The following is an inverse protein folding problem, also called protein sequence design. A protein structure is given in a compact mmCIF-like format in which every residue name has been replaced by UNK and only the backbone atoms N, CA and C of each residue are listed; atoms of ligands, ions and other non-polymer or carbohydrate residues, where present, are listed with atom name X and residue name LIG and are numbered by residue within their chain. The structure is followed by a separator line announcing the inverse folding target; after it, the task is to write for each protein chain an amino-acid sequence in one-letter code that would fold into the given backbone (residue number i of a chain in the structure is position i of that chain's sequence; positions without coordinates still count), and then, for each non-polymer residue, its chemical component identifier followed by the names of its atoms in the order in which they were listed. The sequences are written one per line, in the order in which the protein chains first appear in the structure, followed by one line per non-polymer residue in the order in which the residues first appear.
data_IF_736686092432
#
_entry.id   IF_736686092432
#
_cell.length_a   1.000
_cell.length_b   1.000
_cell.length_c   1.000
_cell.angle_alpha   90.00
_cell.angle_beta   90.00
_cell.angle_gamma   90.00
#
_symmetry.space_group_name_H-M   'P 1'
#
loop_
_entity.id
_entity.type
_entity.pdbx_description
1 polymer ?
#
# COMPACT_ATOMS: atom_id res chain seq x y z
N UNK A 1 -0.22 -20.15 19.25
CA UNK A 1 -0.85 -18.94 18.60
C UNK A 1 0.48 -17.65 18.95
N UNK A 2 0.89 -17.00 17.58
CA UNK A 2 1.65 -16.18 18.02
C UNK A 2 0.38 -14.45 17.82
N UNK A 3 0.80 -13.59 19.12
CA UNK A 3 -0.06 -12.04 18.94
C UNK A 3 -0.63 -12.30 17.25
N UNK A 4 0.08 -11.64 16.57
CA UNK A 4 -1.00 -11.57 15.26
C UNK A 4 -2.03 -12.53 15.05
N UNK A 5 -2.14 -13.65 15.19
CA UNK A 5 -3.11 -14.83 14.67
C UNK A 5 -4.46 -13.95 15.90
N UNK A 6 -4.05 -14.10 16.89
CA UNK A 6 -5.33 -13.72 17.84
C UNK A 6 -5.67 -12.68 17.91
N UNK A 7 -4.63 -11.73 17.33
CA UNK A 7 -5.66 -10.21 17.11
C UNK A 7 -6.34 -10.51 15.57
N UNK A 8 -6.00 -11.42 14.97
CA UNK A 8 -6.84 -11.15 13.28
C UNK A 8 -8.47 -12.21 13.73
N UNK A 9 -8.22 -13.07 14.68
CA UNK A 9 -9.17 -13.49 14.77
C UNK A 9 -10.10 -12.65 15.52
N UNK A 10 -9.28 -12.35 16.72
CA UNK A 10 -10.32 -10.78 17.71
C UNK A 10 -11.06 -9.55 16.79
N UNK A 11 -10.50 -9.08 15.99
CA UNK A 11 -11.41 -8.36 14.59
C UNK A 11 -12.00 -9.09 13.76
N UNK A 12 -11.97 -10.41 14.03
CA UNK A 12 -12.53 -11.40 12.80
C UNK A 12 -11.94 -11.02 11.06
N UNK A 13 -10.59 -11.37 11.41
CA UNK A 13 -9.95 -11.30 9.88
C UNK A 13 -9.32 -12.60 9.71
N UNK A 14 -9.85 -12.74 8.51
CA UNK A 14 -9.31 -14.56 7.84
C UNK A 14 -7.56 -14.13 7.82
N UNK A 15 -6.77 -15.46 7.99
CA UNK A 15 -5.78 -14.94 7.74
C UNK A 15 -5.48 -16.13 6.54
N UNK A 16 -4.55 -15.34 5.72
CA UNK A 16 -3.94 -16.07 4.17
C UNK A 16 -2.33 -16.29 4.58
N UNK A 17 -2.48 -17.80 4.57
CA UNK A 17 -0.51 -18.23 4.40
C UNK A 17 -0.39 -18.83 3.16
N UNK A 18 0.26 -17.82 2.33
CA UNK A 18 1.13 -18.33 1.28
C UNK A 18 1.76 -19.87 1.59
N UNK A 19 1.64 -20.63 1.06
CA UNK A 19 2.10 -21.87 0.58
C UNK A 19 3.90 -21.61 0.59
N UNK A 20 4.63 -22.56 1.41
CA UNK A 20 6.01 -22.40 1.31
C UNK A 20 6.86 -22.35 -0.46
N UNK A 21 7.50 -22.11 -0.71
CA UNK A 21 8.33 -21.57 -2.23
C UNK A 21 7.50 -21.54 -3.26
N UNK A 22 6.48 -20.61 -3.30
CA UNK A 22 5.70 -20.18 -3.68
C UNK A 22 6.02 -18.73 -4.37
N UNK A 23 7.36 -18.34 -4.94
CA UNK A 23 7.72 -16.42 -5.53
C UNK A 23 6.44 -16.24 -6.65
N UNK A 24 5.80 -17.03 -7.48
CA UNK A 24 4.71 -16.28 -8.38
C UNK A 24 3.42 -15.87 -7.51
N UNK A 25 3.38 -15.69 -5.95
CA UNK A 25 2.39 -15.93 -5.66
C UNK A 25 2.82 -14.51 -4.94
N UNK A 26 3.91 -14.42 -5.06
CA UNK A 26 4.64 -12.46 -4.61
C UNK A 26 4.70 -10.98 -5.23
N UNK A 27 4.47 -12.13 -6.42
CA UNK A 27 5.22 -10.71 -7.28
C UNK A 27 4.35 -9.43 -7.32
N UNK A 28 3.14 -9.44 -6.74
CA UNK A 28 2.32 -7.95 -6.52
C UNK A 28 3.23 -7.40 -5.60
N UNK A 29 3.63 -8.03 -4.26
CA UNK A 29 3.99 -7.14 -2.91
C UNK A 29 5.51 -7.22 -3.25
N UNK A 30 6.42 -7.95 -4.18
CA UNK A 30 7.49 -7.49 -4.80
C UNK A 30 7.53 -6.22 -5.61
N UNK A 31 6.68 -6.11 -6.64
CA UNK A 31 6.37 -5.12 -7.27
C UNK A 31 6.35 -3.63 -6.69
N UNK A 32 5.62 -3.77 -5.49
CA UNK A 32 4.97 -2.37 -4.92
C UNK A 32 6.15 -1.77 -4.02
N UNK A 33 7.18 -3.38 -3.35
CA UNK A 33 8.04 -2.90 -2.67
C UNK A 33 9.29 -1.97 -3.52
N UNK A 34 9.74 -2.68 -4.67
CA UNK A 34 10.21 -1.80 -5.53
C UNK A 34 10.02 -0.80 -5.97
N UNK A 35 8.61 -0.59 -6.63
CA UNK A 35 8.10 1.22 -6.64
C UNK A 35 8.40 1.83 -5.46
N UNK A 36 8.34 1.09 -4.43
CA UNK A 36 8.76 2.12 -3.55
C UNK A 36 10.21 2.26 -2.44
N UNK A 37 11.26 1.45 -3.51
CA UNK A 37 12.28 2.06 -3.46
C UNK A 37 13.22 2.84 -4.16
N UNK A 38 12.31 2.62 -5.71
CA UNK A 38 13.08 3.72 -6.81
C UNK A 38 12.37 4.87 -6.41
N UNK A 39 11.18 5.19 -6.13
CA UNK A 39 10.40 6.49 -6.13
C UNK A 39 10.89 7.02 -4.75
N UNK A 40 10.46 6.69 -3.87
CA UNK A 40 11.29 7.03 -2.55
C UNK A 40 11.90 6.96 -1.30
N UNK A 41 12.79 5.17 -1.27
CA UNK A 41 13.42 5.33 -0.19
C UNK A 41 15.21 5.58 -0.90
N UNK A 42 15.08 5.74 -2.04
CA UNK A 42 16.41 6.30 -3.30
C UNK A 42 16.78 7.94 -2.77
N UNK A 43 15.96 8.61 -1.84
CA UNK A 43 15.88 9.89 -1.98
C UNK A 43 16.74 10.40 -0.47
N UNK A 44 17.38 11.09 0.07
CA UNK A 44 17.58 11.47 0.63
C UNK A 44 16.73 11.67 2.06
N UNK A 45 16.75 11.05 3.17
CA UNK A 45 15.34 10.54 4.55
C UNK A 45 15.93 11.58 5.63
N UNK A 46 14.92 12.00 6.39
CA UNK A 46 15.21 12.32 7.75
C UNK A 46 15.56 10.96 8.51
N UNK A 47 16.52 11.09 9.46
CA UNK A 47 17.03 10.55 10.35
C UNK A 47 15.86 10.11 11.28
N UNK A 48 14.96 10.99 11.88
CA UNK A 48 13.90 11.31 12.83
C UNK A 48 12.84 10.58 12.39
N UNK A 49 12.50 9.39 13.08
CA UNK A 49 10.45 8.93 12.86
C UNK A 49 9.49 10.15 12.44
N UNK A 50 9.18 10.49 13.48
CA UNK A 50 8.49 11.79 13.01
C UNK A 50 8.35 12.52 11.70
N UNK A 51 9.84 12.71 11.34
CA UNK A 51 9.95 13.29 10.23
C UNK A 51 9.67 11.93 9.01
N UNK A 52 10.41 11.18 8.72
CA UNK A 52 10.41 10.32 7.94
C UNK A 52 8.44 9.56 8.16
N UNK A 53 7.94 9.79 8.90
CA UNK A 53 6.31 9.60 9.00
C UNK A 53 5.55 10.05 8.18
N UNK A 54 5.92 11.26 8.63
CA UNK A 54 5.20 13.07 7.69
C UNK A 54 5.59 12.69 6.08
N UNK A 55 7.01 11.70 5.62
CA UNK A 55 7.42 12.13 4.33
C UNK A 55 6.78 11.04 3.59
N UNK A 56 7.01 9.83 4.55
CA UNK A 56 6.39 8.84 3.56
C UNK A 56 4.67 9.07 3.74
N UNK A 57 3.62 9.38 4.38
CA UNK A 57 2.57 9.78 4.47
C UNK A 57 2.16 10.63 3.04
N UNK A 58 2.75 12.05 3.11
CA UNK A 58 2.47 12.16 1.73
C UNK A 58 2.97 11.68 0.40
N UNK A 59 3.79 10.87 0.49
CA UNK A 59 4.32 9.58 -0.40
C UNK A 59 3.00 8.60 -1.13
N UNK A 60 2.54 8.44 0.56
CA UNK A 60 1.60 6.91 0.52
C UNK A 60 0.10 8.04 0.01
N UNK A 61 -0.25 9.60 -0.07
CA UNK A 61 -1.34 10.26 -0.64
C UNK A 61 -1.29 10.32 -2.25
N UNK A 62 0.17 10.61 -2.59
CA UNK A 62 0.77 10.95 -3.85
C UNK A 62 0.69 9.59 -4.66
N UNK A 63 0.79 8.69 -4.01
CA UNK A 63 0.65 7.04 -4.88
C UNK A 63 -0.79 6.36 -4.69
N UNK A 64 -1.74 6.59 -3.92
CA UNK A 64 -2.92 6.38 -3.90
C UNK A 64 -3.72 6.93 -4.85
N UNK A 65 -3.67 8.41 -4.74
CA UNK A 65 -4.31 9.39 -5.50
C UNK A 65 -3.85 9.83 -6.63
N UNK A 66 -2.49 10.06 -6.94
CA UNK A 66 -2.10 11.04 -8.35
C UNK A 66 -1.19 10.27 -8.91
N UNK A 67 -0.63 8.96 -8.19
CA UNK A 67 0.72 8.19 -9.77
C UNK A 67 -0.04 7.39 -10.28
N UNK A 68 0.04 7.32 -11.68
CA UNK A 68 -0.92 7.14 -12.56
C UNK A 68 0.04 5.08 -12.70
N UNK A 69 -1.16 4.04 -13.07
CA UNK A 69 -0.30 3.12 -12.96
C UNK A 69 -1.14 2.24 -14.26
N UNK A 70 0.27 2.02 -14.87
CA UNK A 70 -0.15 1.23 -16.12
C UNK A 70 -1.13 0.23 -16.22
N UNK A 71 -1.17 -1.10 -15.23
CA UNK A 71 -1.84 -2.12 -15.25
C UNK A 71 -3.43 -1.12 -14.64
N UNK A 72 -3.53 -0.54 -14.16
CA UNK A 72 -4.79 -0.08 -14.01
C UNK A 72 -5.25 0.97 -14.82
N UNK A 73 -4.87 1.30 -16.28
CA UNK A 73 -5.05 1.95 -17.80
C UNK A 73 -4.66 3.49 -17.16
N UNK A 74 -3.80 3.70 -16.27
CA UNK A 74 -3.43 5.24 -16.17
C UNK A 74 -3.81 5.70 -15.23
N UNK A 75 -5.03 4.66 -13.93
CA UNK A 75 -5.89 5.79 -13.14
C UNK A 75 -4.87 5.12 -11.84
N UNK A 76 -4.90 6.48 -11.09
CA UNK A 76 -4.16 6.55 -9.66
C UNK A 76 -5.13 4.84 -8.86
N UNK A 77 -4.46 4.38 -7.59
CA UNK A 77 -5.18 3.32 -7.08
C UNK A 77 -6.72 3.54 -6.86
N UNK A 78 -6.90 4.88 -6.02
CA UNK A 78 -8.37 5.16 -5.75
C UNK A 78 -8.94 5.16 -6.69
N UNK A 79 -8.72 6.12 -7.78
CA UNK A 79 -9.58 6.30 -9.00
C UNK A 79 -10.16 4.87 -9.52
N UNK A 80 -9.20 3.75 -9.49
CA UNK A 80 -9.31 2.71 -9.83
C UNK A 80 -10.29 1.90 -8.80
N UNK A 81 -10.53 2.42 -8.10
CA UNK A 81 -10.83 1.36 -6.75
C UNK A 81 -12.60 2.02 -6.96
N UNK A 82 -12.40 3.52 -6.59
CA UNK A 82 -13.40 4.76 -6.97
C UNK A 82 -14.82 3.64 -8.73
N UNK A 83 -13.84 3.43 -9.46
CA UNK A 83 -14.46 3.00 -10.21
C UNK A 83 -14.86 1.34 -10.66
N UNK A 84 -14.26 0.44 -9.98
CA UNK A 84 -14.62 -0.58 -9.71
C UNK A 84 -15.85 -0.94 -9.00
N UNK A 85 -15.81 0.31 -7.90
CA UNK A 85 -17.33 0.13 -6.76
C UNK A 85 -18.73 1.31 -7.41
N UNK A 86 -18.23 1.83 -8.48
CA UNK A 86 -19.49 2.71 -8.84
C UNK A 86 -19.53 3.81 -8.06
N UNK A 87 -18.23 4.36 -7.28
CA UNK A 87 -18.32 5.33 -5.81
C UNK A 87 -17.59 6.50 -6.34
N UNK A 88 -17.76 7.43 -5.75
CA UNK A 88 -16.99 8.95 -6.24
C UNK A 88 -15.77 8.66 -5.86
N UNK A 89 -14.33 9.44 -6.63
CA UNK A 89 -13.01 8.85 -5.86
C UNK A 89 -12.68 10.10 -4.77
N UNK A 90 -12.91 9.18 -3.37
CA UNK A 90 -12.97 9.65 -1.72
C UNK A 90 -11.50 10.98 -2.31
N UNK A 91 -12.20 11.87 -1.56
CA UNK A 91 -11.49 13.09 -1.34
C UNK A 91 -10.56 13.75 -0.31
N UNK A 92 -11.14 12.68 0.80
CA UNK A 92 -9.99 12.62 1.97
C UNK A 92 -8.74 11.54 2.56
N UNK A 93 -7.62 12.09 2.97
CA UNK A 93 -6.33 11.08 3.06
C UNK A 93 -7.27 10.27 4.47
N UNK A 94 -8.01 8.81 4.43
CA UNK A 94 -7.73 8.21 5.99
C UNK A 94 -6.68 8.17 6.49
N UNK A 95 -5.52 8.82 5.98
CA UNK A 95 -4.23 8.07 6.99
C UNK A 95 -4.56 8.62 8.06
N UNK A 96 -5.35 8.20 9.10
CA UNK A 96 -4.84 8.92 10.99
C UNK A 96 -3.12 8.10 11.03
#
# INVERSE_FOLDING_TARGET
MAGFEKACEGLGIRLFVLPPRSPKLNGHVERIQRTFRDEFYTRSLPSQIPELQRELDAYLDHYNRRRPHRALGGLAPLEYLARIRGEAVPTESQMC
#
